data_IF_434594928232
#
_entry.id   IF_434594928232
#
_cell.length_a   1.000
_cell.length_b   1.000
_cell.length_c   1.000
_cell.angle_alpha   90.00
_cell.angle_beta   90.00
_cell.angle_gamma   90.00
#
_symmetry.space_group_name_H-M   'P 1'
#
loop_
_entity.id
_entity.type
_entity.pdbx_description
1 polymer ?
#
# COMPACT_ATOMS: atom_id res chain seq x y z
N UNK A 1 -58.91 -34.38 -27.85
CA UNK A 1 -58.80 -33.06 -27.21
C UNK A 1 -57.40 -32.94 -26.48
N UNK A 2 -56.36 -32.30 -27.38
CA UNK A 2 -55.84 -31.02 -26.87
C UNK A 2 -55.45 -30.43 -25.42
N UNK A 3 -53.83 -31.29 -25.53
CA UNK A 3 -53.14 -30.67 -24.29
C UNK A 3 -52.49 -29.58 -24.30
N UNK A 4 -53.00 -28.82 -23.32
CA UNK A 4 -52.67 -27.35 -23.13
C UNK A 4 -51.36 -27.46 -22.56
N UNK A 5 -49.73 -26.85 -23.44
CA UNK A 5 -48.72 -26.69 -22.93
C UNK A 5 -48.72 -24.90 -22.82
N UNK A 6 -48.75 -24.46 -21.49
CA UNK A 6 -48.04 -23.70 -21.18
C UNK A 6 -47.21 -22.68 -21.45
N UNK A 7 -46.77 -22.50 -21.84
CA UNK A 7 -45.03 -21.93 -22.21
C UNK A 7 -44.92 -20.67 -21.43
N UNK A 8 -44.32 -20.48 -20.40
CA UNK A 8 -43.88 -19.44 -19.51
C UNK A 8 -42.75 -18.93 -19.88
N UNK A 9 -42.71 -17.68 -20.55
CA UNK A 9 -41.95 -16.70 -20.86
C UNK A 9 -41.26 -16.07 -20.27
N UNK A 10 -39.59 -16.39 -20.11
CA UNK A 10 -38.85 -16.16 -19.21
C UNK A 10 -38.14 -14.88 -19.95
N UNK A 11 -38.82 -13.74 -19.00
CA UNK A 11 -38.21 -12.22 -19.13
C UNK A 11 -36.68 -11.88 -18.68
N UNK A 12 -35.72 -11.99 -19.58
CA UNK A 12 -34.49 -11.58 -19.74
C UNK A 12 -34.22 -10.29 -19.06
N UNK A 13 -34.22 -10.27 -17.79
CA UNK A 13 -33.48 -8.89 -17.18
C UNK A 13 -32.06 -8.28 -18.03
N UNK A 14 -32.35 -7.21 -18.56
CA UNK A 14 -30.86 -6.73 -19.37
C UNK A 14 -30.15 -6.26 -17.71
N UNK A 15 -29.13 -6.46 -17.14
CA UNK A 15 -28.60 -5.64 -16.39
C UNK A 15 -27.73 -4.57 -16.95
N UNK A 16 -28.01 -3.67 -16.90
CA UNK A 16 -27.37 -2.26 -17.31
C UNK A 16 -26.25 -1.95 -16.37
N UNK A 17 -25.36 -2.64 -16.59
CA UNK A 17 -23.95 -1.94 -15.61
C UNK A 17 -24.10 -0.61 -15.37
N UNK A 18 -24.15 0.72 -15.12
CA UNK A 18 -23.94 1.70 -14.78
C UNK A 18 -22.68 1.47 -14.16
N UNK A 19 -21.65 1.96 -15.46
CA UNK A 19 -19.99 2.06 -15.10
C UNK A 19 -19.85 3.33 -14.50
N UNK A 20 -20.04 3.02 -12.82
CA UNK A 20 -19.82 4.40 -12.24
C UNK A 20 -18.22 5.01 -12.56
N UNK A 21 -18.16 6.07 -13.25
CA UNK A 21 -16.73 6.72 -13.43
C UNK A 21 -16.18 7.33 -12.18
N UNK A 22 -15.17 6.74 -12.24
CA UNK A 22 -14.56 6.31 -10.76
C UNK A 22 -13.86 7.95 -10.68
N UNK A 23 -15.00 9.02 -9.86
CA UNK A 23 -14.25 10.54 -9.43
C UNK A 23 -13.19 10.27 -8.68
N UNK A 24 -12.00 10.26 -9.23
CA UNK A 24 -10.65 10.60 -8.62
C UNK A 24 -10.80 11.34 -7.66
N UNK A 25 -11.40 11.03 -6.30
CA UNK A 25 -11.24 11.82 -5.52
C UNK A 25 -10.08 12.48 -4.92
N UNK A 26 -9.82 13.87 -5.34
CA UNK A 26 -9.19 14.53 -5.02
C UNK A 26 -8.78 14.99 -3.55
N UNK A 27 -8.12 13.62 -2.99
CA UNK A 27 -7.61 13.80 -1.26
C UNK A 27 -6.91 15.19 -1.58
N UNK A 28 -8.07 16.48 -0.45
CA UNK A 28 -7.68 16.85 0.02
C UNK A 28 -6.32 17.29 0.93
N UNK A 29 -5.26 16.95 0.88
CA UNK A 29 -4.18 17.11 1.66
C UNK A 29 -3.43 18.11 2.33
N UNK A 30 -3.89 18.52 3.35
CA UNK A 30 -3.50 19.74 4.49
C UNK A 30 -2.18 19.93 4.14
N UNK A 31 -2.40 21.26 3.47
CA UNK A 31 -0.72 21.96 3.01
C UNK A 31 0.24 21.95 4.00
N UNK A 32 1.23 21.36 3.18
CA UNK A 32 2.89 20.99 3.94
C UNK A 32 2.89 19.62 3.49
N UNK A 33 1.98 18.23 3.13
CA UNK A 33 2.06 16.82 3.44
C UNK A 33 2.57 17.23 2.17
N UNK A 34 3.84 16.22 1.61
CA UNK A 34 4.27 15.65 0.56
C UNK A 34 3.72 14.52 -0.34
N UNK A 35 3.06 13.89 -1.04
CA UNK A 35 2.33 12.70 -1.18
C UNK A 35 3.52 12.15 -2.31
N UNK A 36 3.72 10.90 -1.90
CA UNK A 36 4.01 9.98 -3.67
C UNK A 36 3.52 9.01 -4.07
N UNK A 37 3.18 8.83 -5.09
CA UNK A 37 2.22 7.43 -5.38
C UNK A 37 3.29 6.82 -5.67
N UNK A 38 3.32 5.38 -5.41
CA UNK A 38 3.52 4.18 -5.76
C UNK A 38 3.24 3.33 -6.46
N UNK A 39 3.76 3.24 -7.37
CA UNK A 39 3.37 2.07 -8.46
C UNK A 39 4.18 0.81 -8.62
N UNK A 40 3.37 -0.47 -8.39
CA UNK A 40 3.50 -1.44 -8.40
C UNK A 40 2.86 -2.77 -8.93
N UNK A 41 3.25 -3.87 -9.08
CA UNK A 41 2.46 -4.94 -9.50
C UNK A 41 2.04 -5.65 -8.51
N UNK A 42 0.10 -5.72 -8.21
CA UNK A 42 -0.13 -6.86 -6.85
C UNK A 42 -0.30 -7.62 -6.95
N UNK A 43 0.36 -8.47 -7.83
CA UNK A 43 1.18 -10.27 -8.42
C UNK A 43 1.79 -9.82 -7.37
N UNK A 44 3.15 -8.74 -6.89
CA UNK A 44 4.27 -8.67 -6.06
C UNK A 44 4.03 -9.00 -5.14
N UNK A 45 2.72 -8.88 -4.08
CA UNK A 45 2.05 -8.45 -2.77
C UNK A 45 2.03 -10.43 -2.15
N UNK A 46 2.02 -11.32 -3.42
CA UNK A 46 1.15 -13.00 -3.08
C UNK A 46 2.23 -13.42 -2.64
N UNK A 47 3.67 -13.09 -2.40
CA UNK A 47 4.64 -13.72 -1.77
C UNK A 47 5.58 -12.86 -0.92
N UNK A 48 6.30 -13.61 -0.08
CA UNK A 48 7.20 -12.84 1.17
C UNK A 48 8.15 -12.20 0.16
N UNK A 49 8.74 -12.88 -0.41
CA UNK A 49 9.94 -12.65 -1.51
C UNK A 49 9.86 -11.52 -2.55
N UNK A 50 8.53 -11.63 -3.14
CA UNK A 50 7.71 -10.83 -4.48
C UNK A 50 7.37 -9.25 -3.15
N UNK A 51 6.87 -9.38 -2.10
CA UNK A 51 6.42 -8.59 -1.11
C UNK A 51 7.43 -7.19 -0.94
N UNK A 52 9.13 -8.16 -1.12
CA UNK A 52 9.89 -7.70 -0.42
C UNK A 52 10.67 -6.16 -1.53
N UNK A 53 10.31 -6.67 -2.38
CA UNK A 53 10.45 -5.78 -3.67
C UNK A 53 9.43 -3.93 -3.26
N UNK A 54 8.20 -4.43 -3.00
CA UNK A 54 7.66 -3.98 -2.84
C UNK A 54 7.63 -3.04 -1.94
N UNK A 55 7.97 -3.30 -0.49
CA UNK A 55 8.61 -3.00 0.50
C UNK A 55 9.90 -1.88 0.35
N UNK A 56 11.14 -2.27 -0.03
CA UNK A 56 11.78 -1.45 -0.36
C UNK A 56 11.36 -0.37 -1.65
N UNK A 57 10.74 -0.70 -2.38
CA UNK A 57 10.08 1.17 -3.41
C UNK A 57 8.92 1.72 -2.45
N UNK A 58 8.27 1.31 -1.34
CA UNK A 58 7.91 1.76 -0.59
C UNK A 58 9.09 2.83 0.43
N UNK A 59 9.66 2.03 0.84
CA UNK A 59 10.98 2.92 1.46
C UNK A 59 11.71 3.90 1.23
N UNK A 60 11.87 4.12 -0.11
CA UNK A 60 13.09 4.62 -0.78
C UNK A 60 12.01 5.82 -1.19
N UNK A 61 10.68 5.78 -1.44
CA UNK A 61 9.81 6.56 -1.51
C UNK A 61 9.37 7.68 -0.49
N UNK A 62 9.62 6.73 0.65
CA UNK A 62 9.36 7.11 2.12
C UNK A 62 10.66 8.28 2.72
N UNK A 63 11.68 7.94 1.63
CA UNK A 63 12.77 8.51 2.13
C UNK A 63 13.24 9.62 1.35
N UNK A 64 12.74 9.64 0.27
CA UNK A 64 12.06 10.92 -0.85
C UNK A 64 11.25 12.00 -0.05
N UNK A 65 10.38 11.57 0.84
CA UNK A 65 8.92 12.61 1.01
C UNK A 65 9.47 13.36 2.49
N UNK A 66 10.31 12.31 2.82
CA UNK A 66 11.34 12.80 3.77
C UNK A 66 12.29 13.64 3.70
N UNK A 67 12.78 13.66 2.61
CA UNK A 67 13.69 14.85 2.64
C UNK A 67 15.21 14.10 3.31
N UNK A 68 15.52 12.69 2.77
CA UNK A 68 16.72 12.23 3.51
C UNK A 68 17.69 12.53 2.58
N UNK A 69 18.60 13.71 3.17
CA UNK A 69 19.66 13.72 2.49
C UNK A 69 20.98 13.24 3.69
N UNK A 70 22.08 12.15 2.60
CA UNK A 70 22.66 11.53 3.81
C UNK A 70 23.83 11.71 4.79
N UNK A 71 24.18 13.37 4.53
CA UNK A 71 25.01 14.04 5.28
C UNK A 71 24.40 15.31 6.02
N UNK A 72 23.04 14.64 7.16
CA UNK A 72 22.79 15.70 8.31
C UNK A 72 22.98 15.34 9.13
N UNK A 73 23.41 16.13 10.37
CA UNK A 73 23.61 16.10 11.29
C UNK A 73 23.16 15.08 12.58
N UNK A 74 22.64 14.08 13.49
CA UNK A 74 22.67 12.69 14.06
C UNK A 74 21.24 13.22 14.64
N UNK A 75 20.90 14.62 14.47
CA UNK A 75 19.30 14.70 15.33
C UNK A 75 18.40 14.53 14.34
N UNK A 76 18.67 15.49 12.98
CA UNK A 76 18.19 15.48 11.79
C UNK A 76 18.10 14.20 11.27
N UNK A 77 19.16 13.32 11.24
CA UNK A 77 19.07 11.53 10.87
C UNK A 77 17.75 10.92 11.73
N UNK A 78 17.56 11.02 12.86
CA UNK A 78 17.39 10.58 13.80
C UNK A 78 15.16 10.98 13.61
N UNK A 79 14.80 12.23 13.24
CA UNK A 79 13.87 12.88 13.02
C UNK A 79 13.20 12.16 11.41
N UNK A 80 14.52 12.00 10.52
CA UNK A 80 14.09 11.61 9.48
C UNK A 80 13.77 9.65 9.36
N UNK A 81 14.43 9.11 10.26
CA UNK A 81 14.33 7.99 10.46
C UNK A 81 12.69 7.39 11.12
N UNK A 82 12.02 8.76 12.18
CA UNK A 82 11.06 8.68 12.60
C UNK A 82 10.04 8.76 11.28
N UNK A 83 10.35 10.03 10.62
CA UNK A 83 9.40 10.65 9.14
C UNK A 83 9.56 8.90 8.53
N UNK A 84 10.42 8.33 8.25
CA UNK A 84 10.55 7.25 6.82
C UNK A 84 9.71 6.13 7.89
N UNK A 85 10.02 5.75 9.16
CA UNK A 85 9.01 5.01 9.90
C UNK A 85 7.75 5.01 9.73
N UNK A 86 7.27 6.27 10.22
CA UNK A 86 5.75 6.35 9.69
C UNK A 86 5.09 6.42 8.55
N UNK A 87 5.95 7.01 7.70
CA UNK A 87 5.45 6.69 6.46
C UNK A 87 4.99 5.70 5.68
N UNK A 88 6.58 4.51 6.31
CA UNK A 88 6.26 2.71 5.64
C UNK A 88 4.86 2.30 6.61
N UNK A 89 5.20 2.70 7.84
CA UNK A 89 4.12 2.39 8.97
C UNK A 89 2.34 2.45 8.25
N UNK A 90 2.29 3.68 7.86
CA UNK A 90 1.15 4.02 7.03
C UNK A 90 0.98 3.50 6.01
N UNK A 91 1.74 2.91 4.72
CA UNK A 91 1.96 2.46 3.69
C UNK A 91 1.83 1.22 3.78
N UNK A 92 2.28 0.14 4.77
CA UNK A 92 1.88 -1.24 5.10
C UNK A 92 0.74 -1.38 5.66
N UNK A 93 -0.07 -0.38 6.09
CA UNK A 93 -1.51 -0.32 6.97
C UNK A 93 -1.96 0.00 6.02
N UNK A 94 -2.32 0.46 4.97
CA UNK A 94 -2.66 0.98 3.67
C UNK A 94 -3.56 0.08 2.75
N UNK A 95 -1.74 -0.91 3.06
CA UNK A 95 -2.04 -2.02 1.39
C UNK A 95 -2.76 -3.16 2.14
N UNK A 96 -3.13 -3.35 3.78
CA UNK A 96 -3.25 -4.76 4.29
C UNK A 96 -3.19 -5.51 3.68
N UNK A 97 -1.61 -6.17 3.87
CA UNK A 97 -1.10 -7.47 3.27
C UNK A 97 -0.37 -8.47 4.07
N UNK A 98 -0.59 -9.48 4.47
CA UNK A 98 0.01 -10.77 5.13
C UNK A 98 1.25 -10.39 4.59
N UNK A 99 2.01 -10.59 3.92
CA UNK A 99 3.19 -11.12 3.09
C UNK A 99 3.92 -9.49 3.21
N UNK A 100 3.02 -8.42 3.22
CA UNK A 100 3.95 -7.25 2.91
C UNK A 100 4.09 -7.08 4.83
N UNK A 101 3.55 -6.90 5.77
CA UNK A 101 3.75 -7.20 6.99
C UNK A 101 4.85 -7.63 7.85
N UNK A 102 4.83 -8.89 7.29
CA UNK A 102 5.60 -9.49 7.45
C UNK A 102 6.76 -9.66 7.19
N UNK A 103 7.68 -9.01 6.08
CA UNK A 103 8.11 -8.28 5.69
C UNK A 103 8.74 -7.02 6.41
N UNK A 104 7.63 -6.57 6.88
CA UNK A 104 7.84 -5.28 7.65
C UNK A 104 8.39 -5.21 8.83
N UNK A 105 7.70 -6.73 9.67
CA UNK A 105 7.98 -6.98 10.91
C UNK A 105 9.46 -7.43 11.04
N UNK A 106 10.25 -8.52 9.95
CA UNK A 106 11.37 -9.04 9.69
C UNK A 106 12.55 -7.76 9.59
N UNK A 107 11.66 -6.60 8.92
CA UNK A 107 12.69 -5.37 8.44
C UNK A 107 12.72 -4.66 10.03
N UNK A 108 11.89 -4.44 11.15
CA UNK A 108 12.13 -3.79 12.72
C UNK A 108 12.66 -4.89 13.36
N UNK A 109 12.59 -6.31 13.48
CA UNK A 109 13.56 -7.29 14.13
C UNK A 109 14.42 -6.77 14.13
N UNK A 110 15.42 -6.96 12.39
CA UNK A 110 16.47 -6.63 12.46
C UNK A 110 16.96 -5.35 12.93
N UNK A 111 16.52 -4.65 12.48
CA UNK A 111 16.92 -2.56 13.06
C UNK A 111 16.91 -2.99 14.56
N UNK A 112 16.43 -3.50 15.36
CA UNK A 112 16.33 -3.18 16.79
C UNK A 112 17.50 -4.61 17.21
N UNK A 113 17.66 -5.32 16.32
CA UNK A 113 19.23 -6.52 16.87
C UNK A 113 20.12 -5.99 16.53
N UNK A 114 20.73 -4.89 15.65
CA UNK A 114 21.51 -3.76 15.52
C UNK A 114 22.27 -3.18 16.66
N UNK A 115 20.75 -2.04 16.55
CA UNK A 115 20.54 -1.18 18.21
C UNK A 115 21.06 -1.22 19.59
N UNK A 116 20.55 -3.00 19.61
CA UNK A 116 21.22 -3.39 21.05
C UNK A 116 22.84 -4.05 21.13
N UNK A 117 23.36 -4.10 20.08
CA UNK A 117 24.64 -4.93 20.03
C UNK A 117 25.62 -3.50 19.68
N UNK A 118 25.18 -1.90 19.60
CA UNK A 118 26.34 -1.40 19.37
C UNK A 118 25.96 -0.20 20.62
N UNK A 119 25.68 -0.65 22.03
CA UNK A 119 25.50 -0.61 23.30
C UNK A 119 26.53 -0.94 24.06
#
# INVERSE_FOLDING_TARGET
MKIVRTIAAITAAAFAFTAVAAQAEVLQLSEGQKIKKVVFNTADLKTEQRAQTVYTKIRAVAAEVCGVDGDAPASVLAEDQDCISRAVNGAVADLDNDNLRQVHQNARGTAQSYARNDR
#
